data_IF_903616069092
#
_entry.id   IF_903616069092
#
_cell.length_a   1.000
_cell.length_b   1.000
_cell.length_c   1.000
_cell.angle_alpha   90.00
_cell.angle_beta   90.00
_cell.angle_gamma   90.00
#
_symmetry.space_group_name_H-M   'P 1'
#
loop_
_entity.id
_entity.type
_entity.pdbx_description
1 polymer ?
#
# COMPACT_ATOMS: atom_id res chain seq x y z
N UNK A 1 -20.15 5.86 -13.01
CA UNK A 1 -20.67 5.26 -11.09
C UNK A 1 -19.15 4.82 -10.68
N UNK A 2 -18.83 6.22 -9.76
CA UNK A 2 -17.57 6.19 -8.69
C UNK A 2 -18.05 6.84 -7.96
N UNK A 3 -18.67 8.37 -7.60
CA UNK A 3 -18.82 8.94 -7.01
C UNK A 3 -19.23 8.58 -5.49
N UNK A 4 -19.54 7.83 -5.46
CA UNK A 4 -20.37 6.96 -4.17
C UNK A 4 -19.65 6.21 -3.28
N UNK A 5 -18.32 5.62 -3.67
CA UNK A 5 -17.37 4.84 -2.30
C UNK A 5 -16.73 5.88 -1.88
N UNK A 6 -16.22 7.20 -2.04
CA UNK A 6 -15.80 8.17 -1.23
C UNK A 6 -14.00 7.80 -1.32
N UNK A 7 -14.24 7.57 -2.86
CA UNK A 7 -12.87 7.15 -3.22
C UNK A 7 -12.00 8.40 -4.34
N UNK A 8 -12.83 9.05 -4.67
CA UNK A 8 -12.66 10.21 -5.81
C UNK A 8 -13.36 11.47 -5.52
N UNK A 9 -12.48 12.69 -6.00
CA UNK A 9 -12.67 13.71 -5.65
C UNK A 9 -12.64 14.67 -7.24
N UNK A 10 -14.02 15.18 -7.53
CA UNK A 10 -14.39 15.14 -9.02
C UNK A 10 -14.19 17.54 -8.86
N UNK A 11 -14.39 18.31 -10.65
CA UNK A 11 -14.44 19.51 -10.38
C UNK A 11 -13.63 20.26 -9.88
N UNK A 12 -12.02 19.58 -9.90
CA UNK A 12 -10.42 20.28 -9.60
C UNK A 12 -10.19 20.98 -10.74
N UNK A 13 -9.60 22.54 -9.96
CA UNK A 13 -8.72 23.33 -10.94
C UNK A 13 -7.79 22.70 -10.15
N UNK A 14 -6.04 22.69 -11.40
CA UNK A 14 -5.01 22.31 -10.63
C UNK A 14 -4.12 23.29 -11.49
N UNK A 15 -2.88 23.65 -10.57
CA UNK A 15 -1.87 24.59 -10.21
C UNK A 15 -1.12 23.91 -9.96
N UNK A 16 0.37 24.48 -10.70
CA UNK A 16 1.54 23.67 -10.55
C UNK A 16 1.75 24.99 -8.97
N UNK A 17 2.85 23.70 -7.90
CA UNK A 17 2.74 24.73 -6.62
C UNK A 17 4.61 24.17 -6.20
N UNK A 18 5.68 23.85 -7.46
CA UNK A 18 6.55 23.49 -7.81
C UNK A 18 7.23 22.01 -7.60
N UNK A 19 8.24 22.30 -6.86
CA UNK A 19 9.02 20.65 -6.52
C UNK A 19 9.08 20.09 -5.26
N UNK A 20 8.93 19.06 -4.72
CA UNK A 20 9.57 18.00 -3.74
C UNK A 20 10.19 17.36 -4.46
N UNK A 21 11.48 16.94 -3.80
CA UNK A 21 12.90 15.70 -3.86
C UNK A 21 12.80 15.77 -5.87
N UNK A 22 12.78 16.65 -6.60
CA UNK A 22 12.19 16.54 -7.94
C UNK A 22 11.15 16.42 -8.33
N UNK A 23 10.29 16.09 -7.79
CA UNK A 23 8.61 15.56 -8.53
C UNK A 23 8.09 17.05 -8.54
N UNK A 24 7.25 17.20 -9.19
CA UNK A 24 6.44 18.60 -9.73
C UNK A 24 5.13 18.32 -8.30
N UNK A 25 5.06 19.38 -7.60
CA UNK A 25 3.75 19.38 -6.82
C UNK A 25 3.09 20.17 -7.47
N UNK A 26 1.51 19.54 -7.38
CA UNK A 26 0.14 20.33 -8.00
C UNK A 26 -0.45 20.44 -6.90
N UNK A 27 -1.04 21.70 -6.73
CA UNK A 27 -2.37 22.19 -5.66
C UNK A 27 -3.55 22.06 -6.56
N UNK A 28 -4.31 20.81 -6.00
CA UNK A 28 -5.81 20.65 -6.48
C UNK A 28 -6.57 21.65 -5.39
N UNK A 29 -7.90 22.53 -6.61
CA UNK A 29 -8.33 23.22 -5.57
C UNK A 29 -9.99 22.92 -5.99
N UNK A 30 -11.36 22.90 -5.44
CA UNK A 30 -12.58 22.65 -5.96
C UNK A 30 -13.09 23.90 -6.51
N UNK A 31 -13.34 23.61 -8.23
CA UNK A 31 -13.92 25.28 -9.14
C UNK A 31 -15.11 25.70 -8.63
N UNK A 32 -16.34 24.88 -7.50
CA UNK A 32 -17.24 25.90 -6.87
C UNK A 32 -16.61 26.64 -6.08
N UNK A 33 -17.05 27.88 -5.83
CA UNK A 33 -16.76 29.31 -4.58
C UNK A 33 -16.74 28.62 -3.34
N UNK A 34 -17.82 27.00 -3.18
CA UNK A 34 -17.57 26.65 -1.80
C UNK A 34 -16.10 26.20 -1.40
N UNK A 35 -15.98 26.42 -0.28
CA UNK A 35 -15.26 25.67 0.47
C UNK A 35 -14.88 24.29 0.69
N UNK A 36 -13.63 23.70 0.19
CA UNK A 36 -13.87 22.14 0.24
C UNK A 36 -14.42 21.15 1.51
N UNK A 37 -15.64 21.81 1.86
CA UNK A 37 -16.49 21.26 2.86
C UNK A 37 -16.97 20.05 3.62
N UNK A 38 -16.19 18.80 2.26
CA UNK A 38 -15.98 17.25 2.54
C UNK A 38 -14.93 17.27 3.11
N UNK A 39 -15.29 16.50 4.15
CA UNK A 39 -14.05 15.63 4.61
C UNK A 39 -13.04 15.23 3.86
N UNK A 40 -12.44 15.19 2.97
CA UNK A 40 -11.57 14.71 2.03
C UNK A 40 -11.21 12.98 2.43
N UNK A 41 -11.82 12.31 1.67
CA UNK A 41 -11.11 10.72 1.81
C UNK A 41 -9.90 10.23 1.45
N UNK A 42 -9.07 11.17 1.25
CA UNK A 42 -7.58 11.61 1.26
C UNK A 42 -7.04 11.73 2.43
N UNK A 43 -5.93 11.13 2.54
CA UNK A 43 -4.55 11.16 3.75
C UNK A 43 -3.25 11.72 3.38
N UNK A 44 -2.32 11.85 3.70
CA UNK A 44 -1.00 12.26 3.77
C UNK A 44 -0.58 10.76 3.45
N UNK A 45 0.06 10.41 2.15
CA UNK A 45 0.75 9.12 1.74
C UNK A 45 0.06 8.56 0.78
N UNK A 46 -1.65 8.77 0.46
CA UNK A 46 -2.28 8.46 -0.41
C UNK A 46 -1.50 8.45 -1.67
N UNK A 47 -1.89 7.17 -2.73
CA UNK A 47 -1.73 7.11 -3.54
C UNK A 47 -2.96 7.47 -4.71
N UNK A 48 -2.59 8.19 -5.83
CA UNK A 48 -3.40 9.00 -6.29
C UNK A 48 -3.55 9.15 -8.04
N UNK A 49 -4.67 8.57 -8.73
CA UNK A 49 -4.31 9.05 -10.08
C UNK A 49 -5.09 10.25 -10.59
N UNK A 50 -4.71 11.00 -11.33
CA UNK A 50 -5.10 12.36 -11.97
C UNK A 50 -5.86 12.20 -13.27
N UNK A 51 -6.88 12.22 -13.71
CA UNK A 51 -7.55 12.66 -14.42
C UNK A 51 -7.77 14.01 -15.35
N UNK A 52 -7.79 14.19 -16.27
CA UNK A 52 -8.29 15.57 -16.76
C UNK A 52 -9.60 15.13 -17.70
N UNK A 53 -10.30 15.59 -18.17
CA UNK A 53 -11.76 15.57 -18.96
C UNK A 53 -11.96 13.75 -18.75
N UNK A 54 -11.63 13.15 -17.91
CA UNK A 54 -11.62 11.69 -18.03
C UNK A 54 -10.60 10.95 -18.93
N UNK A 55 -9.44 11.29 -19.24
CA UNK A 55 -7.94 10.47 -19.42
C UNK A 55 -7.42 10.55 -18.40
N UNK A 56 -6.89 9.56 -18.00
CA UNK A 56 -5.53 9.26 -16.81
C UNK A 56 -4.48 10.61 -17.59
N UNK A 57 -3.87 11.19 -16.45
CA UNK A 57 -2.80 12.29 -17.01
C UNK A 57 -1.27 11.79 -16.05
N UNK A 58 -1.65 11.24 -14.93
CA UNK A 58 -0.37 10.98 -13.39
C UNK A 58 -1.13 9.75 -12.72
N UNK A 59 -0.07 9.58 -12.19
CA UNK A 59 -0.05 8.88 -10.64
C UNK A 59 0.50 10.06 -9.44
N UNK A 60 0.24 9.77 -8.36
CA UNK A 60 0.91 10.59 -7.50
C UNK A 60 0.65 10.47 -6.31
N UNK A 61 1.27 11.08 -5.05
CA UNK A 61 1.16 11.03 -3.49
C UNK A 61 0.22 12.27 -2.83
N UNK A 62 -0.53 11.81 -2.36
CA UNK A 62 -1.06 13.06 -1.73
C UNK A 62 0.06 13.57 -0.30
N UNK A 63 0.50 14.81 0.05
CA UNK A 63 1.17 15.82 0.52
C UNK A 63 0.57 16.45 1.60
N UNK A 64 -0.65 17.03 1.07
CA UNK A 64 -1.49 17.11 2.13
C UNK A 64 -3.26 17.21 1.71
N UNK A 65 -3.64 16.61 2.49
CA UNK A 65 -4.90 16.54 2.39
C UNK A 65 -5.79 17.98 2.70
N UNK A 66 -6.98 18.43 2.12
CA UNK A 66 -7.67 19.72 2.50
C UNK A 66 -8.26 19.86 4.08
N UNK A 67 -7.85 18.60 4.93
CA UNK A 67 -8.05 19.03 6.34
C UNK A 67 -7.05 19.26 7.03
N UNK A 68 -5.45 19.39 6.49
CA UNK A 68 -4.40 20.25 6.71
C UNK A 68 -3.97 21.23 6.46
N UNK A 69 -4.81 21.56 4.76
CA UNK A 69 -4.63 23.48 4.40
C UNK A 69 -6.49 23.56 3.55
N UNK A 70 -6.73 24.30 4.40
CA UNK A 70 -8.38 24.45 4.25
C UNK A 70 -8.75 24.47 3.07
N UNK A 71 -8.97 23.96 2.16
CA UNK A 71 -9.68 23.94 0.60
C UNK A 71 -8.81 23.36 -0.80
N UNK A 72 -7.40 23.17 -0.04
CA UNK A 72 -6.78 22.40 -1.42
C UNK A 72 -6.01 21.08 -1.01
N UNK A 73 -5.95 20.17 -2.06
CA UNK A 73 -5.47 19.23 -1.76
C UNK A 73 -3.66 19.00 -2.96
N UNK A 74 -2.80 18.98 -2.00
CA UNK A 74 -1.42 19.28 -2.87
C UNK A 74 -0.54 17.25 -2.99
N UNK A 75 -0.67 17.34 -3.95
CA UNK A 75 -0.47 16.05 -4.72
C UNK A 75 1.03 16.30 -5.30
N UNK A 76 2.20 15.17 -5.06
CA UNK A 76 3.13 15.32 -5.68
C UNK A 76 3.40 14.14 -6.80
N UNK A 77 3.57 14.84 -8.01
CA UNK A 77 3.30 13.67 -8.87
C UNK A 77 4.59 12.59 -9.22
N UNK A 78 4.11 11.49 -9.40
CA UNK A 78 5.46 10.16 -9.38
C UNK A 78 6.40 9.98 -11.14
N UNK A 79 5.17 10.61 -11.92
CA UNK A 79 5.65 10.67 -13.33
C UNK A 79 5.57 12.33 -13.72
N UNK A 80 6.53 12.33 -14.37
CA UNK A 80 6.51 13.79 -15.38
C UNK A 80 4.79 14.15 -16.40
N UNK A 81 4.32 14.99 -15.85
CA UNK A 81 3.49 15.63 -16.70
C UNK A 81 3.54 16.31 -17.65
N UNK A 82 3.18 16.00 -18.84
CA UNK A 82 3.38 16.05 -19.73
C UNK A 82 2.80 17.72 -20.22
N UNK A 83 2.10 18.57 -19.62
CA UNK A 83 1.66 19.80 -19.23
C UNK A 83 0.53 19.72 -18.56
N UNK A 84 0.53 20.82 -17.77
CA UNK A 84 -0.22 20.60 -16.83
C UNK A 84 -1.00 22.38 -17.39
N UNK A 85 -1.78 21.90 -18.46
CA UNK A 85 -2.54 23.11 -19.12
C UNK A 85 -3.71 23.70 -18.83
N UNK A 86 -3.52 24.93 -18.59
CA UNK A 86 -4.84 25.54 -17.53
C UNK A 86 -6.10 25.15 -18.24
N UNK A 87 -7.64 25.15 -16.70
CA UNK A 87 -8.14 24.69 -17.52
C UNK A 87 -8.94 23.24 -17.73
N UNK A 88 -10.16 22.79 -17.80
CA UNK A 88 -10.84 21.66 -17.91
C UNK A 88 -10.63 21.01 -16.52
N UNK A 89 -12.06 20.04 -16.38
CA UNK A 89 -12.40 18.93 -15.36
C UNK A 89 -11.44 17.77 -15.14
N UNK A 90 -10.75 18.24 -14.05
CA UNK A 90 -10.08 17.40 -13.25
C UNK A 90 -10.77 17.03 -12.45
N UNK A 91 -10.09 15.41 -11.97
CA UNK A 91 -10.56 14.25 -11.14
C UNK A 91 -9.39 14.04 -10.44
N UNK A 92 -9.52 13.61 -9.08
CA UNK A 92 -8.46 12.67 -8.17
C UNK A 92 -9.31 11.54 -7.99
N UNK A 93 -8.33 10.20 -8.25
CA UNK A 93 -9.30 8.72 -7.60
C UNK A 93 -7.86 8.09 -6.72
N UNK A 94 -8.54 7.80 -5.77
CA UNK A 94 -7.69 7.05 -5.09
C UNK A 94 -7.43 5.32 -5.50
N UNK A 95 -5.81 5.32 -5.89
CA UNK A 95 -5.25 4.03 -6.44
C UNK A 95 -5.02 3.20 -5.38
N UNK A 96 -4.52 1.94 -5.65
CA UNK A 96 -4.48 0.74 -4.81
C UNK A 96 -2.69 0.95 -4.55
N UNK A 97 -2.46 1.12 -3.04
CA UNK A 97 -1.47 1.04 -2.71
C UNK A 97 -0.47 -0.12 -2.76
N UNK A 98 -0.15 -0.32 -4.08
CA UNK A 98 0.83 -1.65 -4.38
C UNK A 98 2.21 -1.23 -3.78
N UNK A 99 2.53 0.15 -4.09
CA UNK A 99 3.94 0.83 -3.57
C UNK A 99 3.91 0.17 -2.05
N UNK A 100 2.81 0.13 -0.66
CA UNK A 100 2.88 -0.03 0.59
C UNK A 100 2.83 -1.73 0.63
N UNK A 101 2.49 -2.19 -0.17
CA UNK A 101 2.68 -3.96 -0.43
C UNK A 101 4.42 -4.37 -0.63
N UNK A 102 4.32 -3.39 -1.56
CA UNK A 102 6.04 -3.78 -2.15
C UNK A 102 7.07 -3.30 -1.19
N UNK A 103 6.84 -2.69 -0.11
CA UNK A 103 7.75 -1.53 0.98
C UNK A 103 7.34 -2.85 1.86
N UNK A 104 6.51 -3.46 2.41
CA UNK A 104 6.55 -4.40 3.39
C UNK A 104 7.22 -6.05 2.84
N UNK A 105 6.81 -6.19 1.36
CA UNK A 105 7.34 -7.32 1.37
C UNK A 105 9.15 -7.32 1.01
N UNK A 106 9.81 -5.98 0.65
CA UNK A 106 11.41 -5.85 0.71
C UNK A 106 11.53 -5.51 2.37
N UNK A 107 10.60 -5.21 3.44
CA UNK A 107 11.35 -5.25 4.29
C UNK A 107 11.10 -6.19 5.24
N UNK A 108 10.14 -7.43 4.94
CA UNK A 108 10.30 -8.89 5.31
C UNK A 108 11.29 -9.40 4.50
N UNK A 109 11.35 -9.43 3.31
CA UNK A 109 12.72 -10.24 2.36
C UNK A 109 14.00 -9.64 3.64
N UNK A 110 14.31 -8.07 3.70
CA UNK A 110 15.81 -7.85 4.61
C UNK A 110 15.49 -8.48 5.98
N UNK A 111 14.46 -8.61 6.43
CA UNK A 111 14.23 -9.54 7.86
C UNK A 111 15.01 -10.98 7.63
N UNK A 112 14.67 -11.04 6.87
CA UNK A 112 15.31 -13.01 6.57
C UNK A 112 17.17 -12.69 6.31
N UNK A 113 16.98 -11.47 5.96
CA UNK A 113 18.78 -11.63 5.89
C UNK A 113 19.30 -10.30 6.61
N UNK A 114 19.55 -10.57 7.81
CA UNK A 114 20.19 -9.64 8.78
C UNK A 114 21.38 -9.11 8.32
N UNK A 115 21.76 -7.77 8.38
CA UNK A 115 23.17 -7.60 7.90
C UNK A 115 24.33 -7.55 9.38
N UNK A 116 23.43 -7.55 10.20
CA UNK A 116 23.98 -7.07 11.57
C UNK A 116 23.58 -8.48 12.68
N UNK A 117 24.72 -8.83 14.10
CA UNK A 117 23.81 -9.41 14.98
C UNK A 117 23.59 -8.86 16.04
N UNK A 118 23.24 -7.49 15.94
CA UNK A 118 22.23 -6.99 16.54
C UNK A 118 20.71 -6.76 15.72
N UNK A 119 20.42 -6.77 14.25
CA UNK A 119 19.59 -7.58 13.70
C UNK A 119 19.22 -8.53 13.74
N UNK A 120 19.96 -9.62 13.85
CA UNK A 120 19.41 -11.57 14.25
C UNK A 120 18.68 -11.28 15.65
N UNK A 121 19.62 -10.36 16.62
CA UNK A 121 18.90 -10.85 18.04
C UNK A 121 17.25 -10.08 17.96
N UNK A 122 17.49 -9.09 17.42
CA UNK A 122 15.76 -8.35 17.75
C UNK A 122 15.19 -9.22 16.08
N UNK A 123 15.29 -10.02 15.42
CA UNK A 123 14.71 -10.69 14.25
C UNK A 123 13.99 -11.89 15.77
N UNK A 124 14.95 -12.66 16.48
CA UNK A 124 15.00 -13.68 16.96
C UNK A 124 14.05 -13.46 17.60
N UNK A 125 13.86 -12.21 18.69
CA UNK A 125 13.00 -11.65 19.51
C UNK A 125 11.23 -11.25 18.93
N UNK A 126 10.89 -10.71 17.90
CA UNK A 126 10.21 -10.35 17.25
C UNK A 126 9.76 -11.90 16.59
N UNK A 127 10.35 -12.69 16.30
CA UNK A 127 9.72 -13.96 16.11
C UNK A 127 8.83 -14.68 17.05
N UNK A 128 9.94 -14.83 18.22
CA UNK A 128 9.37 -15.81 19.22
C UNK A 128 8.13 -15.16 19.65
N UNK A 129 8.47 -14.07 19.91
CA UNK A 129 6.89 -12.77 20.90
C UNK A 129 6.13 -12.91 19.11
N UNK A 130 6.07 -13.19 18.16
CA UNK A 130 4.80 -13.32 17.13
C UNK A 130 4.45 -14.80 17.48
N UNK A 131 4.88 -16.09 17.65
CA UNK A 131 4.71 -17.37 17.52
C UNK A 131 3.83 -17.36 19.02
N UNK A 132 4.72 -16.66 20.04
CA UNK A 132 3.65 -16.90 21.67
C UNK A 132 2.31 -16.19 21.55
N UNK A 133 2.29 -15.23 20.52
CA UNK A 133 1.00 -14.28 20.77
C UNK A 133 0.57 -15.43 19.92
N UNK A 134 0.60 -15.42 18.67
CA UNK A 134 -0.84 -16.51 17.99
C UNK A 134 -0.94 -17.80 18.55
N UNK A 135 -0.06 -18.87 19.49
CA UNK A 135 -0.27 -19.88 19.94
C UNK A 135 -1.09 -19.59 21.12
N UNK A 136 -0.83 -18.11 21.43
CA UNK A 136 -2.39 -17.74 22.66
C UNK A 136 -3.38 -17.66 22.19
N UNK A 137 -3.34 -16.50 21.24
CA UNK A 137 -4.78 -16.54 20.45
C UNK A 137 -5.52 -17.43 19.77
N UNK A 138 -5.19 -18.75 19.09
CA UNK A 138 -5.69 -20.06 18.83
C UNK A 138 -5.77 -20.66 19.85
N UNK A 139 -5.32 -20.84 20.84
CA UNK A 139 -5.32 -21.40 22.69
C UNK A 139 -6.91 -20.55 23.03
N UNK A 140 -7.65 -19.53 22.36
CA UNK A 140 -8.38 -18.88 22.87
C UNK A 140 -9.71 -18.95 22.05
N UNK A 141 -9.44 -18.76 20.87
CA UNK A 141 -10.24 -19.58 19.88
C UNK A 141 -10.40 -21.21 19.31
N UNK A 142 -9.52 -22.03 20.09
CA UNK A 142 -10.24 -23.26 19.59
C UNK A 142 -10.56 -24.01 21.02
N UNK A 143 -12.17 -23.55 20.90
CA UNK A 143 -13.05 -24.63 21.97
C UNK A 143 -13.97 -25.57 21.46
N UNK A 144 -13.38 -26.15 20.57
CA UNK A 144 -13.67 -27.57 19.92
C UNK A 144 -12.43 -28.37 19.76
N UNK A 145 -12.61 -29.46 20.42
CA UNK A 145 -11.60 -30.54 20.47
C UNK A 145 -11.32 -31.38 18.74
N UNK A 146 -12.68 -30.99 18.07
CA UNK A 146 -12.69 -31.13 16.50
C UNK A 146 -11.89 -30.49 15.29
N UNK A 147 -11.72 -29.75 15.91
CA UNK A 147 -10.93 -28.25 14.83
C UNK A 147 -9.07 -28.31 15.65
N UNK A 148 -8.85 -29.03 16.52
CA UNK A 148 -7.33 -29.04 17.36
C UNK A 148 -7.23 -30.37 16.64
N UNK A 149 -8.01 -31.53 16.41
CA UNK A 149 -7.56 -32.76 15.97
C UNK A 149 -7.05 -32.72 13.55
N UNK A 150 -8.19 -31.19 13.55
CA UNK A 150 -7.56 -31.29 12.20
C UNK A 150 -6.47 -30.22 12.10
N UNK A 151 -6.29 -29.01 12.94
CA UNK A 151 -5.07 -28.02 12.72
C UNK A 151 -3.55 -29.37 13.05
N UNK A 152 -3.76 -30.05 13.83
CA UNK A 152 -2.61 -31.40 14.15
C UNK A 152 -2.54 -31.71 13.02
N UNK A 153 -3.44 -32.87 12.00
CA UNK A 153 -3.04 -33.38 10.87
C UNK A 153 -2.52 -32.69 9.27
N UNK A 154 -2.75 -31.16 9.71
CA UNK A 154 -2.07 -30.30 8.54
C UNK A 154 -0.53 -30.03 8.91
N UNK A 155 -0.45 -29.45 10.12
CA UNK A 155 0.83 -29.50 11.23
C UNK A 155 1.61 -30.48 10.63
N UNK A 156 1.20 -31.34 10.83
CA UNK A 156 1.87 -32.59 10.55
C UNK A 156 2.34 -33.09 9.51
N UNK A 157 1.74 -33.54 8.73
CA UNK A 157 1.45 -33.69 7.10
C UNK A 157 2.81 -33.12 6.16
N UNK A 158 3.71 -32.40 6.51
CA UNK A 158 4.84 -31.54 5.76
C UNK A 158 6.06 -33.02 6.34
N UNK A 159 5.90 -33.83 7.19
CA UNK A 159 7.36 -34.81 7.87
C UNK A 159 7.35 -35.82 6.83
N UNK A 160 6.68 -36.49 5.67
CA UNK A 160 6.86 -37.28 4.75
C UNK A 160 6.45 -36.85 3.10
N UNK A 161 7.82 -36.60 2.76
CA UNK A 161 7.75 -36.10 1.23
C UNK A 161 9.23 -36.26 1.25
N UNK A 162 9.89 -37.31 0.93
CA UNK A 162 11.32 -37.55 1.04
C UNK A 162 11.45 -37.72 -0.83
N UNK A 163 12.02 -36.77 -0.63
CA UNK A 163 13.30 -35.94 -2.20
C UNK A 163 14.06 -37.50 -1.82
N UNK A 164 13.51 -38.30 -3.33
CA UNK A 164 14.48 -39.36 -3.67
C UNK A 164 15.27 -38.47 -5.06
N UNK A 165 16.48 -39.04 -4.54
CA UNK A 165 17.90 -38.94 -5.22
C UNK A 165 17.34 -39.34 -7.06
N UNK A 166 17.76 -38.39 -7.85
CA UNK A 166 17.43 -38.52 -9.24
C UNK A 166 18.93 -39.32 -9.81
N UNK A 167 19.53 -40.22 -9.57
CA UNK A 167 20.75 -41.36 -9.70
C UNK A 167 20.56 -41.11 -11.46
N UNK A 168 21.59 -40.88 -12.20
CA UNK A 168 22.07 -40.37 -13.36
C UNK A 168 22.39 -41.68 -13.93
N UNK A 169 21.44 -41.30 -14.95
CA UNK A 169 21.85 -42.55 -16.05
C UNK A 169 23.01 -41.88 -17.35
N UNK A 170 24.46 -43.11 -17.09
CA UNK A 170 25.25 -43.18 -17.96
C UNK A 170 25.06 -44.42 -18.43
N UNK A 171 26.13 -44.25 -19.61
CA UNK A 171 25.44 -45.83 -20.62
C UNK A 171 26.79 -46.24 -20.58
N UNK A 172 26.55 -48.14 -21.59
CA UNK A 172 27.14 -48.73 -21.79
C UNK A 172 26.13 -49.27 -22.93
#
# INVERSE_FOLDING_TARGET
KLPRAGESVFDLDADSHGELFGNVVVQMRKVSKGKMNFRSPFKNGDLVDLYRNGEFCASGVVIHPPDSQPGAIYVSLMDGVQSMASGGQWRLDKSSNDVTFERCLAALDRLKRPTSRRETELERILIESFHKSNATKLSTLSRSPREMSRLRSILNSDEQGGWEEESAAKPI
#
